data_IF_833543077733
#
_entry.id   IF_833543077733
#
_cell.length_a   1.000
_cell.length_b   1.000
_cell.length_c   1.000
_cell.angle_alpha   90.00
_cell.angle_beta   90.00
_cell.angle_gamma   90.00
#
_symmetry.space_group_name_H-M   'P 1'
#
loop_
_entity.id
_entity.type
_entity.pdbx_description
1 polymer ?
#
# COMPACT_ATOMS: atom_id res chain seq x y z
N UNK A 1 29.86 -19.31 20.22
CA UNK A 1 29.28 -18.05 18.84
C UNK A 1 29.36 -18.72 17.96
N UNK A 2 27.94 -19.41 17.73
CA UNK A 2 27.39 -20.15 16.32
C UNK A 2 26.08 -19.86 15.88
N UNK A 3 25.80 -19.37 17.25
CA UNK A 3 24.68 -18.35 16.51
C UNK A 3 24.16 -17.47 15.64
N UNK A 4 24.99 -16.41 15.52
CA UNK A 4 25.01 -15.39 14.76
C UNK A 4 24.84 -15.37 13.00
N UNK A 5 25.84 -16.28 12.67
CA UNK A 5 25.86 -16.46 11.26
C UNK A 5 24.62 -16.82 10.63
N UNK A 6 23.95 -17.88 11.58
CA UNK A 6 22.55 -18.48 11.09
C UNK A 6 21.53 -17.25 10.94
N UNK A 7 21.56 -16.48 11.93
CA UNK A 7 20.34 -15.39 12.21
C UNK A 7 20.65 -14.72 11.16
N UNK A 8 21.56 -14.16 10.61
CA UNK A 8 22.38 -12.97 9.56
C UNK A 8 21.96 -13.91 8.33
N UNK A 9 21.93 -15.26 7.71
CA UNK A 9 21.49 -15.59 6.64
C UNK A 9 19.79 -15.88 6.74
N UNK A 10 19.07 -16.24 7.52
CA UNK A 10 18.00 -15.77 7.49
C UNK A 10 17.81 -14.32 7.22
N UNK A 11 18.05 -13.47 8.15
CA UNK A 11 17.66 -11.90 7.79
C UNK A 11 17.75 -11.28 6.23
N UNK A 12 18.89 -11.79 5.56
CA UNK A 12 19.31 -11.59 4.57
C UNK A 12 18.64 -12.27 3.67
N UNK A 13 17.81 -13.16 3.12
CA UNK A 13 16.71 -14.42 2.75
C UNK A 13 15.37 -13.52 2.49
N UNK A 14 15.22 -13.40 3.59
CA UNK A 14 13.98 -12.79 3.95
C UNK A 14 14.00 -11.84 3.28
N UNK A 15 15.06 -10.37 3.13
CA UNK A 15 15.06 -9.33 3.06
C UNK A 15 14.95 -8.93 1.36
N UNK A 16 15.81 -10.41 0.49
CA UNK A 16 15.75 -10.77 -0.80
C UNK A 16 14.23 -11.28 -1.45
N UNK A 17 13.73 -11.93 -0.29
CA UNK A 17 12.27 -12.43 -0.71
C UNK A 17 11.70 -11.47 -0.79
N UNK A 18 11.28 -10.29 0.31
CA UNK A 18 10.88 -9.64 -0.07
C UNK A 18 10.98 -8.54 -1.68
N UNK A 19 12.31 -7.88 -1.56
CA UNK A 19 12.72 -7.27 -2.25
C UNK A 19 11.95 -7.79 -4.01
N UNK A 20 12.23 -9.05 -4.02
CA UNK A 20 11.95 -9.70 -5.39
C UNK A 20 10.26 -9.43 -5.59
N UNK A 21 9.35 -9.48 -4.27
CA UNK A 21 8.33 -9.49 -3.77
C UNK A 21 7.92 -8.12 -4.65
N UNK A 22 8.32 -7.35 -4.21
CA UNK A 22 8.19 -6.05 -4.52
C UNK A 22 8.62 -5.54 -5.54
N UNK A 23 9.79 -6.08 -6.21
CA UNK A 23 9.64 -5.65 -7.58
C UNK A 23 8.54 -6.16 -8.74
N UNK A 24 8.48 -7.73 -8.29
CA UNK A 24 7.14 -7.86 -8.59
C UNK A 24 5.93 -7.37 -8.54
N UNK A 25 5.35 -7.15 -8.04
CA UNK A 25 3.87 -6.28 -7.38
C UNK A 25 4.65 -5.00 -8.35
N UNK A 26 5.84 -4.12 -8.27
CA UNK A 26 6.01 -3.54 -9.15
C UNK A 26 5.40 -3.30 -10.67
N UNK A 27 6.14 -4.36 -10.92
CA UNK A 27 5.75 -4.77 -12.25
C UNK A 27 4.93 -5.11 -12.71
N UNK A 28 3.61 -5.88 -11.97
CA UNK A 28 2.21 -6.04 -12.11
C UNK A 28 1.47 -4.66 -11.95
N UNK A 29 1.58 -3.93 -11.41
CA UNK A 29 1.01 -2.26 -11.33
C UNK A 29 1.25 -1.47 -12.46
N UNK A 30 2.55 -1.83 -12.90
CA UNK A 30 3.06 -1.16 -14.63
C UNK A 30 2.32 -1.33 -15.51
N UNK A 31 2.54 -2.95 -15.91
CA UNK A 31 1.52 -3.61 -16.66
C UNK A 31 0.12 -3.94 -17.02
N UNK A 32 -0.71 -3.27 -15.48
CA UNK A 32 -1.81 -3.24 -15.74
C UNK A 32 -2.80 -1.39 -15.13
N UNK A 33 -1.42 -0.54 -15.02
CA UNK A 33 -1.98 1.05 -14.36
C UNK A 33 -3.31 1.69 -15.37
N UNK A 34 -2.83 1.28 -17.03
CA UNK A 34 -3.84 1.84 -17.87
C UNK A 34 -4.93 1.18 -18.01
N UNK A 35 -5.19 0.01 -17.23
CA UNK A 35 -6.65 -0.95 -17.07
C UNK A 35 -7.50 -0.37 -16.68
N UNK A 36 -7.69 0.98 -15.33
CA UNK A 36 -8.51 1.39 -14.58
C UNK A 36 -7.66 2.35 -13.70
N UNK A 37 -8.38 3.28 -13.11
CA UNK A 37 -7.95 4.52 -11.97
C UNK A 37 -7.31 3.93 -10.96
N UNK A 38 -7.99 2.62 -10.62
CA UNK A 38 -7.73 2.03 -9.16
C UNK A 38 -6.42 0.86 -9.34
N UNK A 39 -5.96 0.82 -10.48
CA UNK A 39 -4.52 0.58 -11.04
C UNK A 39 -3.93 1.29 -10.73
N UNK A 40 -4.00 2.54 -11.62
CA UNK A 40 -3.29 4.30 -11.66
C UNK A 40 -3.12 4.70 -10.34
N UNK A 41 -3.77 4.37 -9.59
CA UNK A 41 -3.82 5.06 -8.39
C UNK A 41 -2.79 3.98 -7.31
N UNK A 42 -2.88 3.26 -7.57
CA UNK A 42 -1.82 2.23 -6.74
C UNK A 42 -0.47 2.47 -7.42
N UNK A 43 -0.09 2.34 -8.59
CA UNK A 43 0.70 2.16 -8.87
C UNK A 43 1.24 4.06 -8.70
N UNK A 44 0.99 4.84 -8.79
CA UNK A 44 1.41 6.57 -7.99
C UNK A 44 1.25 5.99 -6.89
N UNK A 45 0.46 5.47 -5.77
CA UNK A 45 1.11 5.60 -4.79
C UNK A 45 2.41 4.51 -4.34
N UNK A 46 2.56 3.51 -5.07
CA UNK A 46 3.63 3.13 -4.94
C UNK A 46 5.14 2.80 -5.40
N UNK A 47 4.78 3.88 -6.34
CA UNK A 47 6.18 4.46 -7.27
C UNK A 47 6.43 5.65 -7.37
N UNK A 48 5.56 6.63 -7.76
CA UNK A 48 5.01 7.83 -8.15
C UNK A 48 4.77 9.26 -6.93
N UNK A 49 5.26 9.10 -5.26
CA UNK A 49 4.79 9.17 -4.85
C UNK A 49 4.96 11.06 -4.83
N UNK A 50 3.49 11.62 -4.92
CA UNK A 50 3.61 12.91 -4.84
C UNK A 50 4.32 13.81 -3.65
N UNK A 51 4.31 15.07 -3.63
CA UNK A 51 5.17 15.65 -2.99
C UNK A 51 4.65 15.57 -1.74
N UNK A 52 3.17 16.44 -1.38
CA UNK A 52 1.99 15.92 -0.27
C UNK A 52 1.81 14.40 0.65
N UNK A 53 1.70 13.64 -0.24
CA UNK A 53 2.08 12.19 0.32
C UNK A 53 3.17 11.93 0.98
N UNK A 54 4.85 12.56 0.37
CA UNK A 54 5.78 12.07 0.83
C UNK A 54 6.04 13.22 1.94
N UNK A 55 5.51 14.64 2.24
CA UNK A 55 5.16 14.83 3.54
C UNK A 55 4.45 14.25 4.35
N UNK A 56 3.33 14.23 4.52
CA UNK A 56 2.40 13.07 5.00
C UNK A 56 3.25 12.10 5.70
N UNK A 57 3.47 11.21 4.90
CA UNK A 57 4.15 9.79 5.36
C UNK A 57 5.69 10.19 6.19
N UNK A 58 6.53 11.12 5.79
CA UNK A 58 7.00 11.65 7.13
C UNK A 58 6.94 12.23 8.42
N UNK A 59 5.66 12.87 8.14
CA UNK A 59 4.77 14.22 8.95
C UNK A 59 4.79 12.89 10.59
N UNK A 60 3.98 11.60 10.16
CA UNK A 60 3.30 10.79 10.06
C UNK A 60 3.55 9.54 10.97
N UNK A 61 5.04 9.63 10.30
CA UNK A 61 5.81 8.44 10.40
C UNK A 61 5.20 6.93 9.91
N UNK A 62 4.71 7.04 8.19
CA UNK A 62 3.29 6.14 7.99
C UNK A 62 4.31 5.76 6.35
N UNK A 63 4.17 4.45 6.28
CA UNK A 63 4.89 3.50 5.37
C UNK A 63 4.20 2.99 4.38
N UNK A 64 4.35 2.86 3.14
CA UNK A 64 3.52 2.28 2.03
C UNK A 64 3.86 0.32 2.19
N UNK A 65 3.28 -0.42 3.06
CA UNK A 65 3.12 -1.63 2.40
C UNK A 65 2.53 -2.22 0.86
N UNK A 66 2.42 -3.57 0.75
CA UNK A 66 1.85 -4.28 -0.55
C UNK A 66 1.31 -5.33 -0.15
N UNK A 67 0.15 -6.34 -1.11
CA UNK A 67 -0.20 -7.44 -0.73
C UNK A 67 -0.99 -7.46 -2.25
N UNK A 68 -0.43 -9.20 -2.33
CA UNK A 68 -1.14 -9.72 -3.47
C UNK A 68 -1.09 -10.82 -3.84
N UNK A 69 -2.28 -11.50 -4.28
CA UNK A 69 -2.68 -13.19 -4.28
C UNK A 69 -3.08 -13.37 -5.82
N UNK A 70 -2.40 -13.36 -7.05
CA UNK A 70 -2.65 -13.24 -8.22
C UNK A 70 -4.00 -14.41 -8.69
N UNK A 71 -3.48 -15.61 -8.12
CA UNK A 71 -5.11 -16.74 -7.90
C UNK A 71 -6.58 -15.94 -7.71
N UNK A 72 -6.49 -15.09 -6.68
CA UNK A 72 -7.49 -14.14 -6.20
C UNK A 72 -7.68 -13.19 -6.85
N UNK A 73 -7.06 -12.74 -7.66
CA UNK A 73 -6.88 -11.22 -8.35
C UNK A 73 -6.94 -9.90 -7.11
N UNK A 74 -6.28 -10.24 -6.11
CA UNK A 74 -5.82 -10.08 -5.03
C UNK A 74 -4.91 -8.59 -5.40
N UNK A 75 -5.28 -7.46 -5.24
CA UNK A 75 -3.93 -6.38 -5.24
C UNK A 75 -3.83 -5.61 -4.56
N UNK A 76 -3.00 -5.27 -3.36
CA UNK A 76 -3.68 -3.64 -2.60
C UNK A 76 -2.34 -3.12 -2.04
N UNK A 77 -2.38 -1.50 -1.79
CA UNK A 77 -1.35 -0.79 -1.76
C UNK A 77 -1.88 -0.19 -0.30
N UNK A 78 -1.11 -0.53 0.88
CA UNK A 78 -1.54 -0.28 1.86
C UNK A 78 -0.79 0.97 3.01
N UNK A 79 -1.36 1.87 3.25
CA UNK A 79 -0.88 2.77 4.02
C UNK A 79 -0.94 2.18 5.65
N UNK A 80 0.47 2.24 6.40
CA UNK A 80 0.65 2.07 7.34
C UNK A 80 1.26 2.38 8.38
N UNK A 81 1.27 2.69 9.57
CA UNK A 81 2.19 3.24 10.83
C UNK A 81 2.44 1.74 11.65
N UNK A 82 4.16 2.00 12.20
CA UNK A 82 4.34 1.37 13.08
C UNK A 82 4.33 2.12 14.39
N UNK A 83 3.95 1.84 15.46
CA UNK A 83 4.27 2.22 16.72
C UNK A 83 3.80 1.25 17.89
N UNK A 84 4.75 0.99 18.35
CA UNK A 84 5.60 0.32 19.55
C UNK A 84 5.09 -1.17 19.27
N UNK A 85 5.65 -1.24 18.22
CA UNK A 85 5.31 -2.96 17.58
C UNK A 85 3.65 -2.87 17.43
N UNK A 86 3.24 -2.29 17.29
CA UNK A 86 1.48 -2.29 16.30
C UNK A 86 1.57 -2.23 14.89
N UNK A 87 1.54 -2.70 14.18
CA UNK A 87 0.80 -2.35 12.86
C UNK A 87 -0.59 -1.57 13.09
N UNK A 88 -0.45 -0.60 12.53
CA UNK A 88 -2.07 0.49 12.49
C UNK A 88 -1.86 0.45 10.80
N UNK A 89 -3.90 0.37 10.00
CA UNK A 89 -3.85 0.29 9.10
C UNK A 89 -4.62 1.71 8.58
N UNK A 90 -4.22 2.44 7.76
CA UNK A 90 -5.12 3.47 7.33
C UNK A 90 -6.00 3.56 6.55
N UNK A 91 -5.35 3.28 5.59
CA UNK A 91 -6.23 3.36 3.99
C UNK A 91 -5.53 1.88 3.32
N UNK A 92 -6.33 1.24 2.05
CA UNK A 92 -5.76 0.51 1.38
C UNK A 92 -6.38 0.86 -0.09
N UNK A 93 -5.84 0.76 -0.65
CA UNK A 93 -6.28 1.18 -2.32
C UNK A 93 -6.12 -0.45 -3.19
N UNK A 94 -6.68 -1.24 -3.62
CA UNK A 94 -6.70 -2.51 -4.28
C UNK A 94 -8.15 -2.62 -5.31
N UNK A 95 -7.84 -4.21 -5.77
CA UNK A 95 -8.76 -4.84 -6.18
C UNK A 95 -8.66 -5.63 -5.46
N UNK A 96 -9.63 -6.46 -5.45
CA UNK A 96 -10.22 -7.96 -4.71
C UNK A 96 -11.47 -8.51 -5.15
N UNK A 97 -11.20 -9.65 -5.63
CA UNK A 97 -12.38 -10.54 -6.38
C UNK A 97 -12.74 -10.58 -7.60
N UNK A 98 -11.71 -9.17 -8.49
CA UNK A 98 -12.08 -8.53 -9.27
C UNK A 98 -12.55 -7.23 -9.73
N UNK A 99 -12.86 -6.91 -8.21
CA UNK A 99 -13.94 -5.57 -7.29
C UNK A 99 -12.75 -4.56 -7.51
N UNK A 100 -12.38 -3.23 -7.79
CA UNK A 100 -11.69 -1.91 -7.76
C UNK A 100 -12.26 -1.32 -6.57
N UNK A 101 -11.48 -1.37 -5.14
CA UNK A 101 -12.14 -1.14 -3.91
C UNK A 101 -11.02 -0.14 -3.13
N UNK A 102 -11.24 0.30 -2.21
CA UNK A 102 -10.61 1.12 -1.29
C UNK A 102 -11.29 0.98 0.09
N UNK A 103 -10.00 0.66 1.28
CA UNK A 103 -10.53 0.49 2.54
C UNK A 103 -10.68 1.93 3.42
N UNK A 104 -11.45 1.91 4.27
CA UNK A 104 -11.30 3.60 4.78
C UNK A 104 -10.91 2.90 6.54
N UNK A 105 -10.02 3.42 7.23
CA UNK A 105 -9.47 2.95 8.90
C UNK A 105 -10.81 3.55 9.39
N UNK A 106 -11.10 5.34 8.77
CA UNK A 106 -11.74 5.67 9.40
C UNK A 106 -13.62 5.40 9.77
N UNK A 107 -13.71 4.57 8.67
CA UNK A 107 -15.79 4.68 8.77
C UNK A 107 -15.51 3.00 9.06
N UNK A 108 -14.21 2.32 9.02
CA UNK A 108 -14.30 0.67 8.97
C UNK A 108 -15.54 0.31 7.91
N UNK A 109 -15.30 0.62 6.55
CA UNK A 109 -15.96 -0.02 5.50
C UNK A 109 -15.13 0.22 4.41
N UNK A 110 -15.66 -0.76 3.22
CA UNK A 110 -15.26 -1.11 2.09
C UNK A 110 -15.89 0.28 1.07
N UNK A 111 -15.14 0.61 -0.03
CA UNK A 111 -16.12 1.85 -0.66
C UNK A 111 -15.48 0.70 -2.06
N UNK A 112 -16.65 1.22 -2.67
CA UNK A 112 -16.18 0.57 -4.09
C UNK A 112 -15.49 2.06 -5.34
N UNK A 113 -14.27 1.92 -5.92
CA UNK A 113 -13.42 2.74 -6.76
C UNK A 113 -13.66 3.12 -8.00
N UNK A 114 -15.06 2.70 -8.37
CA UNK A 114 -15.58 2.52 -9.77
C UNK A 114 -15.94 3.42 -9.98
N UNK A 115 -15.62 4.04 -11.16
CA UNK A 115 -16.17 5.48 -11.69
C UNK A 115 -15.43 6.43 -11.15
N UNK A 116 -14.69 6.57 -9.92
CA UNK A 116 -13.62 7.03 -9.86
C UNK A 116 -12.63 7.57 -10.66
N UNK A 117 -11.42 8.85 -10.34
CA UNK A 117 -10.63 9.25 -11.49
C UNK A 117 -9.32 8.58 -10.28
N UNK A 118 -7.75 8.58 -10.80
CA UNK A 118 -6.62 7.96 -9.79
C UNK A 118 -6.54 9.32 -8.68
N UNK A 119 -6.64 10.27 -9.28
CA UNK A 119 -6.60 11.59 -8.26
C UNK A 119 -7.93 11.72 -7.01
N UNK A 120 -8.57 11.26 -7.67
CA UNK A 120 -10.02 11.48 -6.77
C UNK A 120 -9.44 10.40 -5.13
N UNK A 121 -9.63 9.11 -5.60
CA UNK A 121 -8.65 7.94 -5.31
C UNK A 121 -7.39 8.55 -4.13
N UNK A 122 -6.80 8.99 -4.69
CA UNK A 122 -5.55 9.51 -4.24
C UNK A 122 -5.84 10.66 -3.31
N UNK A 123 -6.46 11.72 -3.65
CA UNK A 123 -7.16 12.52 -2.47
C UNK A 123 -7.84 12.21 -1.82
N UNK A 124 -8.50 11.17 -1.59
CA UNK A 124 -9.03 10.62 -0.53
C UNK A 124 -8.61 10.03 0.27
N UNK A 125 -7.29 9.11 0.09
CA UNK A 125 -6.05 8.40 0.73
C UNK A 125 -5.60 9.76 1.67
N UNK A 126 -5.13 11.01 0.77
CA UNK A 126 -4.42 12.00 1.92
C UNK A 126 -5.43 12.37 2.67
N UNK A 127 -7.17 12.79 2.68
CA UNK A 127 -8.16 13.07 2.96
C UNK A 127 -8.15 12.44 4.36
N UNK A 128 -8.06 10.89 4.30
CA UNK A 128 -8.17 10.18 5.47
C UNK A 128 -6.93 9.98 6.05
N UNK A 129 -5.54 10.45 5.68
CA UNK A 129 -4.41 10.69 6.72
C UNK A 129 -4.83 11.62 7.75
N UNK A 130 -5.44 12.81 7.19
CA UNK A 130 -5.42 14.18 7.06
C UNK A 130 -6.13 14.04 8.53
N UNK A 131 -8.20 13.05 8.37
CA UNK A 131 -8.67 12.99 9.01
C UNK A 131 -8.57 12.65 10.57
N UNK A 132 -7.92 11.60 10.19
CA UNK A 132 -7.15 10.57 11.43
C UNK A 132 -6.46 11.27 12.71
N UNK A 133 -5.07 12.25 11.52
CA UNK A 133 -4.75 12.76 12.73
C UNK A 133 -4.51 14.30 13.57
N UNK A 134 -6.14 14.88 12.59
CA UNK A 134 -6.50 16.14 13.15
C UNK A 134 -7.33 15.62 14.37
N UNK A 135 -7.47 14.43 14.83
CA UNK A 135 -8.22 14.85 15.91
C UNK A 135 -7.32 14.16 17.52
#
# INVERSE_FOLDING_TARGET
MFNIFKKKNNEATIAKTKEAHRTYFREKLELNKDKNATFEAMYILFNELDIEMVELLHRYHLYIDFDYVEKDQYYEVMIQTINGGKKGMYTTVGTQDGENIMMLDSINDTISTDGMSSSDIISKVIDEINKFHRK
#
